data_IF_097553767847
#
_entry.id   IF_097553767847
#
_cell.length_a   1.000
_cell.length_b   1.000
_cell.length_c   1.000
_cell.angle_alpha   90.00
_cell.angle_beta   90.00
_cell.angle_gamma   90.00
#
_symmetry.space_group_name_H-M   'P 1'
#
loop_
_entity.id
_entity.type
_entity.pdbx_description
1 polymer ?
#
# COMPACT_ATOMS: atom_id res chain seq x y z
N UNK A 1 -13.82 7.42 14.18
CA UNK A 1 -12.31 7.68 14.86
C UNK A 1 -11.23 6.62 14.42
N UNK A 2 -10.47 7.53 14.03
CA UNK A 2 -9.18 6.83 12.85
C UNK A 2 -8.29 6.21 13.63
N UNK A 3 -7.35 6.72 14.46
CA UNK A 3 -6.95 6.07 15.39
C UNK A 3 -5.35 5.04 13.99
N UNK A 4 -5.97 5.05 12.91
CA UNK A 4 -5.19 3.61 11.67
C UNK A 4 -4.35 4.31 11.16
N UNK A 5 -3.31 4.10 11.60
CA UNK A 5 -1.68 4.14 10.70
C UNK A 5 -1.77 2.96 9.07
N UNK A 6 -1.74 3.97 8.09
CA UNK A 6 -1.15 3.70 6.77
C UNK A 6 0.01 3.45 6.65
N UNK A 7 0.57 2.79 5.95
CA UNK A 7 2.10 2.71 5.19
C UNK A 7 1.44 3.29 3.76
N UNK A 8 2.18 4.15 2.98
CA UNK A 8 2.16 4.65 1.58
C UNK A 8 3.36 4.41 0.81
N UNK A 9 3.51 3.14 0.30
CA UNK A 9 4.46 3.54 -0.66
C UNK A 9 4.79 3.52 -2.09
N UNK A 10 5.25 4.33 -2.65
CA UNK A 10 4.97 5.23 -3.18
C UNK A 10 6.18 5.77 -4.06
N UNK A 11 7.05 5.89 -5.29
CA UNK A 11 7.50 6.62 -5.79
C UNK A 11 7.70 8.16 -6.35
N UNK A 12 6.61 8.07 -6.82
CA UNK A 12 5.98 9.37 -7.53
C UNK A 12 5.76 10.21 -6.84
N UNK A 13 6.54 11.39 -6.99
CA UNK A 13 6.26 12.70 -5.95
C UNK A 13 5.18 12.91 -5.51
N UNK A 14 4.61 13.36 -6.83
CA UNK A 14 3.21 13.99 -6.99
C UNK A 14 1.96 13.24 -6.12
N UNK A 15 2.11 11.79 -7.49
CA UNK A 15 1.19 10.88 -6.37
C UNK A 15 1.43 10.80 -5.10
N UNK A 16 2.26 10.96 -4.53
CA UNK A 16 2.29 10.03 -2.99
C UNK A 16 1.99 11.21 -2.60
N UNK A 17 2.24 12.75 -2.16
CA UNK A 17 1.94 14.03 -1.63
C UNK A 17 0.10 13.65 -2.08
N UNK A 18 0.03 13.42 -3.30
CA UNK A 18 -1.56 13.84 -3.33
C UNK A 18 -1.97 13.04 -2.65
N UNK A 19 -1.75 11.29 -2.26
CA UNK A 19 -3.12 10.70 -1.47
C UNK A 19 -2.55 10.98 0.15
N UNK A 20 -1.38 11.17 0.36
CA UNK A 20 -1.24 11.32 1.80
C UNK A 20 -2.32 12.63 2.53
N UNK A 21 -1.91 13.29 1.85
CA UNK A 21 -2.82 14.50 2.17
C UNK A 21 -4.22 14.44 2.06
N UNK A 22 -4.76 13.76 1.35
CA UNK A 22 -6.19 12.83 1.21
C UNK A 22 -6.78 12.17 1.91
N UNK A 23 -5.54 11.14 2.57
CA UNK A 23 -5.73 9.87 3.75
C UNK A 23 -5.94 10.73 5.27
N UNK A 24 -5.03 11.78 5.31
CA UNK A 24 -4.52 12.75 6.47
C UNK A 24 -6.33 13.52 6.45
N UNK A 25 -6.72 14.17 5.40
CA UNK A 25 -7.87 14.74 5.77
C UNK A 25 -8.90 13.88 6.15
N UNK A 26 -8.93 12.89 5.75
CA UNK A 26 -9.67 11.78 6.69
C UNK A 26 -9.88 10.93 8.19
N UNK A 27 -8.15 11.18 8.52
CA UNK A 27 -8.26 11.57 9.49
C UNK A 27 -7.13 10.24 10.18
N UNK A 28 -6.87 9.57 9.10
CA UNK A 28 -5.65 8.23 9.41
C UNK A 28 -4.51 8.87 9.57
N UNK A 29 -3.45 8.28 10.04
CA UNK A 29 -2.11 8.81 10.63
C UNK A 29 -1.60 7.93 9.32
N UNK A 30 -0.57 9.07 8.47
CA UNK A 30 -0.14 8.36 7.07
C UNK A 30 1.40 7.97 6.78
N UNK A 31 2.32 7.17 7.27
CA UNK A 31 3.83 7.11 6.97
C UNK A 31 3.62 6.85 5.57
N UNK A 32 5.35 7.72 5.12
CA UNK A 32 5.57 7.35 3.42
C UNK A 32 6.63 6.44 3.21
N UNK A 33 6.75 5.85 2.19
CA UNK A 33 8.22 5.32 2.10
C UNK A 33 8.59 5.56 0.26
N UNK A 34 9.32 5.32 -0.20
CA UNK A 34 9.71 6.19 -1.08
C UNK A 34 9.90 4.53 -2.00
N UNK A 35 10.48 3.39 -1.51
CA UNK A 35 10.93 2.66 -2.34
C UNK A 35 11.04 1.31 -1.14
N UNK A 36 11.13 0.10 -1.94
CA UNK A 36 10.49 -0.98 -0.85
C UNK A 36 11.46 -1.37 0.48
N UNK A 37 12.77 -0.92 0.48
CA UNK A 37 13.70 -1.03 1.43
C UNK A 37 13.04 -0.02 2.63
N UNK A 38 12.92 1.18 2.43
CA UNK A 38 12.25 1.87 3.04
C UNK A 38 11.00 1.58 3.54
N UNK A 39 10.02 1.13 3.16
CA UNK A 39 9.26 0.46 3.52
C UNK A 39 8.87 -0.73 4.19
N UNK A 40 9.89 -1.71 4.07
CA UNK A 40 10.70 -2.81 5.38
C UNK A 40 10.29 -1.85 6.76
N UNK A 41 11.75 -0.91 6.48
CA UNK A 41 12.29 -0.46 7.76
C UNK A 41 10.80 0.05 8.47
N UNK A 42 10.07 1.03 7.75
CA UNK A 42 8.97 1.77 8.32
C UNK A 42 7.85 0.59 9.25
N UNK A 43 7.67 -0.83 8.20
CA UNK A 43 6.91 -1.66 8.63
C UNK A 43 7.09 -2.11 10.42
N UNK A 44 8.66 -2.32 10.55
CA UNK A 44 9.42 -3.08 11.41
C UNK A 44 9.18 -1.63 12.89
N UNK A 45 9.42 -0.48 12.08
CA UNK A 45 8.89 0.85 13.06
C UNK A 45 8.06 0.91 13.66
N UNK A 46 6.94 0.73 12.99
CA UNK A 46 5.41 1.13 13.27
C UNK A 46 4.30 -0.10 12.87
N UNK A 47 3.82 -1.17 13.07
CA UNK A 47 2.98 -2.28 12.42
C UNK A 47 1.82 -1.30 11.91
N UNK A 48 1.60 -1.19 10.35
CA UNK A 48 0.61 -0.27 9.62
C UNK A 48 -0.61 -1.21 10.27
N UNK A 49 -1.86 -0.57 9.98
CA UNK A 49 -2.94 -1.30 9.74
C UNK A 49 -3.46 -1.59 7.92
N UNK A 50 -3.01 -0.89 7.13
CA UNK A 50 -3.03 -0.91 5.87
C UNK A 50 -1.64 -1.03 4.97
N UNK A 51 -1.33 -1.19 4.01
CA UNK A 51 0.06 -1.44 3.08
C UNK A 51 -0.85 -0.41 2.02
N UNK A 52 -0.32 0.28 1.42
CA UNK A 52 -0.78 0.68 0.27
C UNK A 52 0.58 0.67 -0.69
N UNK A 53 0.44 -0.08 -1.44
CA UNK A 53 1.79 -0.83 -2.22
C UNK A 53 1.45 -0.69 -3.70
N UNK A 54 2.52 0.38 -4.33
CA UNK A 54 2.93 0.36 -5.76
C UNK A 54 3.94 -0.83 -6.00
N UNK A 55 3.65 -1.51 -7.23
CA UNK A 55 4.33 -2.28 -7.89
C UNK A 55 5.78 -2.19 -8.60
N UNK A 56 5.47 -0.75 -9.63
CA UNK A 56 6.97 -0.61 -10.27
C UNK A 56 7.65 0.10 -9.15
N UNK A 57 8.97 0.18 -8.48
CA UNK A 57 9.31 0.93 -7.94
C UNK A 57 11.05 0.92 -8.16
N UNK A 58 11.79 1.99 -8.06
CA UNK A 58 13.06 1.77 -8.27
C UNK A 58 13.82 0.71 -7.07
N UNK A 59 14.85 0.08 -7.62
CA UNK A 59 15.46 -1.04 -6.52
C UNK A 59 14.79 -2.67 -6.26
N UNK A 60 14.14 -2.30 -5.25
CA UNK A 60 13.15 -3.31 -5.00
C UNK A 60 11.44 -3.27 -5.20
N UNK A 61 10.73 -4.03 -6.03
CA UNK A 61 9.63 -4.11 -6.58
C UNK A 61 8.44 -4.13 -5.51
N UNK A 62 7.37 -3.82 -6.00
CA UNK A 62 6.37 -4.24 -4.72
C UNK A 62 5.65 -5.54 -4.73
N UNK A 63 6.03 -6.33 -5.51
CA UNK A 63 5.97 -7.96 -5.47
C UNK A 63 7.10 -8.17 -4.44
N UNK A 64 8.22 -7.37 -4.63
CA UNK A 64 9.72 -8.40 -3.38
C UNK A 64 9.03 -7.92 -2.23
N UNK A 65 8.40 -6.88 -1.99
CA UNK A 65 8.27 -6.02 -0.97
C UNK A 65 7.22 -7.12 0.12
N UNK A 66 6.09 -7.33 -1.11
CA UNK A 66 5.06 -8.27 -0.40
C UNK A 66 5.38 -10.00 -0.13
N UNK A 67 6.48 -10.07 -0.75
CA UNK A 67 6.65 -11.69 -0.87
C UNK A 67 7.97 -11.30 0.88
N UNK A 68 8.38 -10.27 0.75
CA UNK A 68 9.11 -10.27 2.05
C UNK A 68 8.20 -9.85 3.51
N UNK A 69 6.71 -9.24 3.22
CA UNK A 69 5.82 -9.47 3.97
C UNK A 69 5.37 -10.60 4.60
N UNK A 70 4.81 -11.25 3.87
CA UNK A 70 4.46 -12.51 3.94
C UNK A 70 4.80 -13.68 4.28
N UNK A 71 6.35 -13.50 4.02
CA UNK A 71 7.72 -14.54 4.83
C UNK A 71 7.35 -14.42 6.23
N UNK A 72 7.42 -13.52 6.67
CA UNK A 72 7.41 -13.51 8.04
C UNK A 72 6.67 -13.19 9.13
N UNK A 73 5.97 -14.21 10.09
CA UNK A 73 5.18 -14.34 10.90
C UNK A 73 4.42 -12.88 11.13
N UNK A 74 5.20 -11.85 11.75
CA UNK A 74 5.07 -10.66 12.69
C UNK A 74 4.43 -10.16 11.48
N UNK A 75 4.21 -9.76 10.22
CA UNK A 75 3.97 -8.61 9.09
C UNK A 75 2.80 -9.76 8.42
N UNK A 76 2.73 -11.22 8.03
CA UNK A 76 1.82 -11.72 7.31
C UNK A 76 0.68 -11.52 7.24
N UNK A 77 -0.02 -11.03 8.64
CA UNK A 77 -1.35 -10.68 8.35
C UNK A 77 -1.74 -9.23 8.01
N UNK A 78 -0.81 -8.40 7.79
CA UNK A 78 -0.86 -6.80 6.82
C UNK A 78 -1.63 -6.68 5.80
N UNK A 79 -2.61 -6.25 5.80
CA UNK A 79 -3.36 -6.45 4.95
C UNK A 79 -2.50 -4.96 3.74
N UNK A 80 -2.68 -5.26 2.55
CA UNK A 80 -1.90 -4.40 1.79
C UNK A 80 -2.82 -4.44 0.41
N UNK A 81 -3.13 -2.87 -0.09
CA UNK A 81 -3.88 -2.82 -1.39
C UNK A 81 -2.60 -2.73 -2.40
N UNK A 82 -3.19 -2.74 -3.51
CA UNK A 82 -2.18 -2.82 -4.52
C UNK A 82 -2.44 -1.49 -5.47
N UNK A 83 -1.38 -0.54 -5.86
CA UNK A 83 -1.26 0.63 -6.70
C UNK A 83 -0.66 0.56 -7.84
N UNK A 84 -1.18 0.14 -8.71
CA UNK A 84 -0.72 -0.11 -10.39
C UNK A 84 -1.17 0.77 -11.61
N UNK A 85 -0.55 1.01 -12.27
CA UNK A 85 -1.06 1.22 -13.70
C UNK A 85 -0.89 0.01 -14.30
N UNK A 86 -0.14 -0.95 -14.32
CA UNK A 86 0.21 -2.39 -14.82
C UNK A 86 -0.43 -3.28 -14.12
N UNK A 87 -1.14 -4.56 -14.74
CA UNK A 87 -1.88 -5.60 -14.82
C UNK A 87 -1.17 -7.03 -15.49
N UNK A 88 -0.07 -6.88 -15.11
CA UNK A 88 1.15 -8.12 -15.65
C UNK A 88 0.50 -9.63 -15.30
N UNK A 89 0.28 -10.10 -16.41
CA UNK A 89 -0.64 -11.45 -15.88
C UNK A 89 0.31 -12.30 -15.16
N UNK A 90 1.34 -12.52 -14.93
CA UNK A 90 2.98 -13.04 -14.15
C UNK A 90 2.50 -12.57 -12.91
N UNK A 91 2.63 -11.35 -12.55
CA UNK A 91 2.39 -10.68 -11.57
C UNK A 91 0.88 -10.93 -10.95
N UNK A 92 -0.02 -10.93 -11.72
CA UNK A 92 -1.85 -11.37 -10.87
C UNK A 92 -1.92 -12.56 -10.11
N UNK A 93 -0.92 -13.24 -10.60
CA UNK A 93 -1.04 -14.95 -10.14
C UNK A 93 -0.06 -14.74 -8.83
N UNK A 94 1.23 -14.52 -8.67
CA UNK A 94 1.52 -14.20 -7.30
C UNK A 94 0.85 -13.32 -6.51
N UNK A 95 0.40 -12.86 -7.05
CA UNK A 95 -0.42 -11.34 -5.85
C UNK A 95 -1.61 -12.24 -5.11
N UNK A 96 -2.28 -12.96 -5.93
CA UNK A 96 -3.33 -13.73 -5.88
C UNK A 96 -2.52 -14.65 -4.58
N UNK A 97 -1.88 -15.30 -5.11
CA UNK A 97 -0.87 -16.38 -3.68
C UNK A 97 -0.64 -15.66 -2.52
N UNK A 98 0.15 -14.71 -2.64
CA UNK A 98 0.44 -14.31 -1.61
C UNK A 98 -0.57 -12.99 -0.87
N UNK A 99 -1.62 -13.03 -1.87
CA UNK A 99 -2.69 -12.39 -0.76
C UNK A 99 -2.60 -10.72 -0.56
N UNK A 100 -3.68 -10.00 -1.29
CA UNK A 100 -4.16 -8.55 -0.89
C UNK A 100 -5.40 -8.53 -0.70
N UNK A 101 -6.12 -7.36 -0.10
CA UNK A 101 -7.05 -6.78 0.15
C UNK A 101 -7.87 -6.13 -1.16
N UNK A 102 -6.78 -5.58 -1.83
CA UNK A 102 -7.83 -5.21 -2.37
C UNK A 102 -6.27 -4.48 -3.64
N UNK A 103 -6.98 -4.32 -5.59
CA UNK A 103 -5.81 -3.45 -6.72
C UNK A 103 -7.06 -2.73 -7.35
N UNK A 104 -5.79 -1.39 -6.86
CA UNK A 104 -6.60 -0.71 -7.92
C UNK A 104 -5.28 -0.34 -8.95
N UNK A 105 -6.22 0.42 -10.09
CA UNK A 105 -5.35 1.01 -11.39
C UNK A 105 -5.24 2.41 -11.62
N UNK A 106 -4.46 2.96 -11.34
CA UNK A 106 -3.98 3.89 -10.53
C UNK A 106 -4.59 5.51 -11.92
N UNK A 107 -4.22 4.82 -13.43
CA UNK A 107 -5.16 5.82 -14.38
C UNK A 107 -6.63 5.87 -13.76
N UNK A 108 -7.14 5.24 -13.17
CA UNK A 108 -8.55 5.18 -13.32
C UNK A 108 -9.27 5.54 -11.71
N UNK A 109 -7.97 6.18 -11.20
CA UNK A 109 -8.25 6.22 -9.66
C UNK A 109 -8.15 8.24 -9.13
N UNK A 110 -9.64 8.13 -8.80
CA UNK A 110 -9.07 9.88 -7.87
C UNK A 110 -8.77 9.13 -6.41
N UNK A 111 -8.58 9.96 -6.21
CA UNK A 111 -8.33 10.29 -4.70
C UNK A 111 -9.66 9.95 -3.41
N UNK A 112 -10.57 10.70 -4.42
CA UNK A 112 -12.11 10.01 -3.16
C UNK A 112 -12.34 8.92 -3.39
N UNK A 113 -12.36 7.69 -4.53
CA UNK A 113 -12.40 6.93 -4.85
C UNK A 113 -11.00 5.98 -3.44
N UNK A 114 -10.19 6.41 -3.34
CA UNK A 114 -8.93 5.69 -2.79
C UNK A 114 -9.42 6.13 -1.29
N UNK A 115 -9.98 6.86 -1.26
CA UNK A 115 -9.82 7.12 0.02
C UNK A 115 -11.26 6.62 0.93
N UNK A 116 -12.43 6.26 0.01
CA UNK A 116 -13.77 5.17 0.21
C UNK A 116 -13.43 3.84 0.43
N UNK A 117 -12.32 3.74 -0.13
CA UNK A 117 -12.19 1.80 0.14
C UNK A 117 -10.74 1.82 0.99
N UNK A 118 -10.00 3.05 0.96
CA UNK A 118 -8.98 3.05 2.31
C UNK A 118 -10.11 2.42 3.34
N UNK A 119 -11.03 3.84 3.63
CA UNK A 119 -12.21 3.53 5.09
C UNK A 119 -12.78 2.78 4.98
N UNK A 120 -13.66 1.81 4.03
CA UNK A 120 -14.27 0.63 4.03
C UNK A 120 -13.53 -0.85 4.24
N UNK A 121 -12.87 -0.82 4.29
CA UNK A 121 -11.60 -1.92 4.33
C UNK A 121 -11.31 -1.55 5.64
N UNK A 122 -10.49 -0.33 6.22
CA UNK A 122 -10.38 -0.20 7.77
C UNK A 122 -11.29 0.00 9.01
N UNK A 123 -12.70 -0.02 8.74
CA UNK A 123 -13.76 0.00 9.09
C UNK A 123 -15.14 -1.12 9.24
N UNK A 124 -14.45 -1.39 8.01
CA UNK A 124 -15.56 -2.78 7.25
C UNK A 124 -15.09 -3.79 8.44
#
# INVERSE_FOLDING_TARGET
MTGRHILLVEDDRFLRRACETSLRQRGFSVAVAVDGEEALDKVRQARPDLILLDLLMPRMTGIEVLRALRAQEPTRGIPVLILSNSSRAQDAEEIRTLGVCDYLVKANLSLQELGDRVTRLLEG
#
